data_IF_837581888370
#
_entry.id   IF_837581888370
#
_cell.length_a   1.000
_cell.length_b   1.000
_cell.length_c   1.000
_cell.angle_alpha   90.00
_cell.angle_beta   90.00
_cell.angle_gamma   90.00
#
_symmetry.space_group_name_H-M   'P 1'
#
loop_
_entity.id
_entity.type
_entity.pdbx_description
1 polymer ?
#
# COMPACT_ATOMS: atom_id res chain seq x y z
N UNK A 1 -20.79 17.28 28.74
CA UNK A 1 -20.18 18.70 28.32
C UNK A 1 -18.55 17.34 27.59
N UNK A 2 -18.71 16.99 26.61
CA UNK A 2 -17.92 16.94 26.00
C UNK A 2 -18.23 16.60 25.06
N UNK A 3 -17.97 17.28 23.81
CA UNK A 3 -18.52 17.76 22.56
C UNK A 3 -17.41 16.78 21.89
N UNK A 4 -17.56 15.45 20.89
CA UNK A 4 -17.33 14.90 19.76
C UNK A 4 -16.31 15.83 19.28
N UNK A 5 -14.97 16.16 19.03
CA UNK A 5 -14.43 16.97 18.20
C UNK A 5 -14.07 16.07 17.23
N UNK A 6 -15.30 14.63 16.32
CA UNK A 6 -14.24 14.42 15.49
C UNK A 6 -13.70 15.64 13.95
N UNK A 7 -12.88 15.71 13.82
CA UNK A 7 -11.64 16.57 12.71
C UNK A 7 -12.33 16.83 11.68
N UNK A 8 -13.00 18.14 11.09
CA UNK A 8 -13.71 18.08 9.87
C UNK A 8 -12.61 17.21 8.99
N UNK A 9 -12.95 16.43 8.55
CA UNK A 9 -12.47 15.32 7.09
C UNK A 9 -12.12 17.09 5.83
N UNK A 10 -10.82 17.59 6.29
CA UNK A 10 -10.54 19.19 5.18
C UNK A 10 -10.77 18.53 3.82
N UNK A 11 -11.29 18.63 2.52
CA UNK A 11 -11.81 18.16 1.70
C UNK A 11 -10.87 18.60 0.61
N UNK A 12 -9.37 18.22 0.73
CA UNK A 12 -7.93 18.70 -0.01
C UNK A 12 -8.12 18.31 -1.28
N UNK A 13 -7.65 19.14 -2.29
CA UNK A 13 -7.46 18.63 -3.83
C UNK A 13 -6.05 18.03 -3.78
N UNK A 14 -6.16 16.69 -3.98
CA UNK A 14 -4.69 16.06 -3.76
C UNK A 14 -3.85 16.71 -5.35
N UNK A 15 -2.39 17.26 -4.96
CA UNK A 15 -1.38 17.23 -5.28
C UNK A 15 -1.27 16.21 -6.69
N UNK A 16 -1.16 16.97 -7.86
CA UNK A 16 -0.91 15.78 -8.90
C UNK A 16 -0.09 14.85 -8.80
N UNK A 17 0.87 15.04 -8.31
CA UNK A 17 2.08 13.59 -7.94
C UNK A 17 1.30 12.94 -7.11
N UNK A 18 0.26 13.12 -6.06
CA UNK A 18 -0.38 12.00 -5.27
C UNK A 18 -1.22 11.38 -6.19
N UNK A 19 -2.56 12.14 -7.09
CA UNK A 19 -3.65 11.96 -7.68
C UNK A 19 -2.37 10.50 -8.78
N UNK A 20 -1.74 10.95 -9.44
CA UNK A 20 -1.04 10.11 -10.44
C UNK A 20 -0.65 8.64 -10.00
N UNK A 21 0.29 9.24 -8.62
CA UNK A 21 0.67 8.02 -7.97
C UNK A 21 -0.72 6.90 -7.68
N UNK A 22 -1.68 7.77 -7.07
CA UNK A 22 -2.69 6.41 -6.72
C UNK A 22 -3.31 6.23 -7.64
N UNK A 23 -3.26 6.25 -8.81
CA UNK A 23 -3.87 6.17 -9.96
C UNK A 23 -3.16 4.93 -10.44
N UNK A 24 -1.69 5.02 -10.22
CA UNK A 24 -1.01 3.63 -10.77
C UNK A 24 -0.79 2.55 -9.53
N UNK A 25 -1.34 3.29 -8.39
CA UNK A 25 -1.01 2.09 -7.41
C UNK A 25 -2.40 1.45 -7.75
N UNK A 26 -3.75 1.86 -8.13
CA UNK A 26 -5.07 1.37 -8.28
C UNK A 26 -4.69 0.36 -9.66
N UNK A 27 -4.16 0.89 -10.57
CA UNK A 27 -4.40 0.41 -11.69
C UNK A 27 -3.41 -1.35 -11.56
N UNK A 28 -2.33 -1.28 -10.80
CA UNK A 28 -1.34 -2.56 -10.13
C UNK A 28 -2.24 -3.73 -9.34
N UNK A 29 -3.30 -3.05 -8.33
CA UNK A 29 -3.92 -3.67 -7.57
C UNK A 29 -4.52 -4.33 -8.78
N UNK A 30 -5.32 -4.30 -9.52
CA UNK A 30 -6.44 -4.25 -10.36
C UNK A 30 -5.90 -5.60 -11.16
N UNK A 31 -4.20 -5.26 -11.91
CA UNK A 31 -3.64 -6.37 -11.94
C UNK A 31 -3.49 -7.62 -11.51
N UNK A 32 -3.50 -7.30 -10.20
CA UNK A 32 -3.34 -8.71 -9.23
C UNK A 32 -4.77 -8.97 -9.18
N UNK A 33 -5.62 -8.58 -8.80
CA UNK A 33 -7.37 -9.42 -8.48
C UNK A 33 -7.28 -10.77 -8.74
N UNK A 34 -6.75 -11.20 -10.08
CA UNK A 34 -6.90 -12.69 -9.93
C UNK A 34 -6.25 -13.37 -8.79
N UNK A 35 -5.50 -12.61 -8.22
CA UNK A 35 -4.93 -13.60 -6.98
C UNK A 35 -5.88 -13.48 -5.61
N UNK A 36 -6.60 -12.92 -6.00
CA UNK A 36 -7.77 -13.65 -4.99
C UNK A 36 -7.86 -12.88 -3.31
N UNK A 37 -6.96 -10.46 -3.61
CA UNK A 37 -7.60 -9.81 -2.54
C UNK A 37 -6.69 -10.18 -1.47
N UNK A 38 -6.24 -9.08 -0.61
CA UNK A 38 -5.19 -8.99 0.37
C UNK A 38 -6.15 -8.63 1.71
N UNK A 39 -7.35 -9.31 2.41
CA UNK A 39 -8.26 -8.85 3.04
C UNK A 39 -7.38 -10.06 4.54
N UNK A 40 -8.29 -9.66 5.62
CA UNK A 40 -7.88 -9.86 6.76
C UNK A 40 -7.60 -11.99 6.68
N UNK A 41 -8.04 -12.27 5.58
CA UNK A 41 -8.42 -14.34 6.14
C UNK A 41 -7.21 -14.21 4.52
N UNK A 42 -6.72 -13.71 3.69
CA UNK A 42 -5.90 -13.87 2.80
C UNK A 42 -4.80 -13.47 2.72
N UNK A 43 -4.10 -12.23 3.30
CA UNK A 43 -2.47 -12.10 3.46
C UNK A 43 -2.52 -12.14 5.08
N UNK A 44 -1.28 -13.03 5.45
CA UNK A 44 -0.86 -12.86 7.13
C UNK A 44 -0.01 -11.20 7.03
N UNK A 45 0.59 -10.80 8.06
CA UNK A 45 1.23 -9.69 8.68
C UNK A 45 2.25 -10.49 7.93
N UNK A 46 2.84 -11.31 8.07
CA UNK A 46 4.45 -12.20 8.25
C UNK A 46 4.58 -11.95 6.89
N UNK A 47 3.35 -12.66 5.72
CA UNK A 47 3.24 -12.48 4.16
C UNK A 47 3.54 -10.98 3.37
N UNK A 48 3.06 -10.11 4.20
CA UNK A 48 2.97 -8.62 3.54
C UNK A 48 4.42 -8.00 3.88
N UNK A 49 4.81 -8.70 5.24
CA UNK A 49 6.52 -7.47 5.40
C UNK A 49 7.60 -8.13 5.03
N UNK A 50 7.41 -9.71 4.11
CA UNK A 50 8.20 -10.41 3.61
C UNK A 50 7.72 -10.19 1.63
N UNK A 51 7.17 -9.75 1.47
CA UNK A 51 6.41 -9.39 0.23
C UNK A 51 7.31 -7.60 -0.39
N UNK A 52 6.97 -7.13 0.70
CA UNK A 52 7.60 -5.13 0.71
C UNK A 52 8.97 -5.64 0.72
N UNK A 53 9.63 -6.14 1.10
CA UNK A 53 10.92 -6.61 1.51
C UNK A 53 11.52 -7.29 -0.13
N UNK A 54 10.78 -8.20 -0.65
CA UNK A 54 11.29 -8.44 -1.83
C UNK A 54 10.70 -7.28 -2.92
N UNK A 55 9.80 -6.61 -2.67
CA UNK A 55 9.60 -4.89 -4.03
C UNK A 55 10.97 -4.35 -4.06
N UNK A 56 11.34 -4.04 -2.41
CA UNK A 56 12.27 -3.39 -2.05
C UNK A 56 13.91 -3.91 -2.71
N UNK A 57 13.75 -5.03 -2.48
CA UNK A 57 14.95 -5.60 -3.22
C UNK A 57 14.84 -5.77 -4.68
N UNK A 58 13.93 -5.65 -5.25
CA UNK A 58 13.52 -5.36 -6.69
C UNK A 58 14.13 -4.07 -7.23
N UNK A 59 13.40 -3.07 -6.55
CA UNK A 59 13.72 -1.44 -6.90
C UNK A 59 15.23 -1.45 -6.58
N UNK A 60 16.00 -2.13 -5.86
CA UNK A 60 17.47 -1.92 -5.60
C UNK A 60 18.40 -2.59 -6.78
N UNK A 61 17.88 -4.05 -7.29
CA UNK A 61 18.72 -4.41 -8.15
C UNK A 61 18.13 -3.67 -9.93
N UNK A 62 16.96 -3.01 -10.06
CA UNK A 62 16.62 -2.53 -10.96
C UNK A 62 17.71 -1.10 -11.13
N UNK A 63 17.68 -0.56 -10.07
CA UNK A 63 18.54 1.37 -9.73
C UNK A 63 19.79 0.64 -9.75
N UNK A 64 20.26 -0.61 -9.30
CA UNK A 64 21.86 -1.35 -9.80
C UNK A 64 22.42 -1.49 -10.95
N UNK A 65 21.51 -2.15 -11.85
CA UNK A 65 21.72 -2.65 -12.71
C UNK A 65 20.80 -2.45 -13.85
N UNK A 66 21.15 -1.81 -15.20
CA UNK A 66 20.76 -0.89 -16.36
C UNK A 66 19.96 -1.79 -17.03
N UNK A 67 18.86 -2.63 -16.39
CA UNK A 67 17.97 -3.34 -16.64
C UNK A 67 16.26 -2.70 -17.48
N UNK A 68 16.09 -3.04 -18.37
CA UNK A 68 15.04 -2.53 -19.11
C UNK A 68 13.80 -2.05 -18.50
N UNK A 69 13.87 -2.64 -16.97
CA UNK A 69 12.56 -2.70 -16.08
C UNK A 69 12.58 -1.35 -15.75
N UNK A 70 11.38 -0.73 -15.06
CA UNK A 70 11.06 0.70 -14.94
C UNK A 70 11.10 1.32 -13.19
N UNK A 71 12.13 1.25 -12.59
CA UNK A 71 12.21 1.67 -11.31
C UNK A 71 10.80 1.88 -10.56
N UNK A 72 10.12 2.81 -11.36
CA UNK A 72 8.43 3.50 -10.65
C UNK A 72 7.81 1.93 -10.67
N UNK A 73 7.96 1.22 -11.00
CA UNK A 73 6.45 0.31 -10.98
C UNK A 73 6.96 -0.93 -9.80
N UNK A 74 8.34 -0.90 -9.13
CA UNK A 74 8.57 -1.28 -7.86
C UNK A 74 8.27 0.05 -6.91
N UNK A 75 8.37 1.09 -6.68
CA UNK A 75 7.91 1.76 -5.93
C UNK A 75 6.22 1.67 -5.95
N UNK A 76 5.55 1.03 -6.90
CA UNK A 76 4.15 1.45 -6.81
C UNK A 76 3.85 0.38 -5.76
N UNK A 77 4.77 -0.91 -6.33
CA UNK A 77 4.33 -2.62 -5.24
C UNK A 77 4.35 -2.61 -3.52
N UNK A 78 6.40 -1.64 -3.74
CA UNK A 78 6.37 -1.14 -2.20
C UNK A 78 5.55 -0.53 -1.60
N UNK A 79 4.41 0.36 -2.24
CA UNK A 79 3.68 1.31 -1.44
C UNK A 79 2.53 0.34 -1.53
N UNK A 80 1.81 -0.16 -2.56
CA UNK A 80 0.81 -1.14 -2.14
C UNK A 80 0.69 -2.26 -1.20
N UNK A 81 1.74 -3.08 -0.71
CA UNK A 81 2.31 -3.51 0.40
C UNK A 81 2.17 -3.00 1.51
N UNK A 82 2.79 -1.59 1.23
CA UNK A 82 3.37 -0.78 2.68
C UNK A 82 1.54 -0.69 2.86
N UNK A 83 0.71 0.05 1.99
CA UNK A 83 -0.98 0.13 2.19
C UNK A 83 -1.78 -1.25 2.70
N UNK A 84 -1.21 -2.22 2.19
CA UNK A 84 -2.01 -3.03 2.58
C UNK A 84 -1.60 -3.47 3.94
N UNK A 85 -0.11 -3.90 4.70
CA UNK A 85 0.09 -3.94 5.88
C UNK A 85 -0.56 -2.89 6.82
N UNK A 86 -0.95 -1.50 6.52
CA UNK A 86 -0.83 -0.40 7.27
C UNK A 86 -2.53 -0.99 7.46
N UNK A 87 -3.15 -1.36 6.40
CA UNK A 87 -4.68 -1.67 6.36
C UNK A 87 -4.84 -2.55 7.37
N UNK A 88 -3.98 -4.01 7.34
CA UNK A 88 -3.63 -5.26 8.31
C UNK A 88 -3.90 -5.05 9.80
N UNK A 89 -2.95 -3.89 9.68
CA UNK A 89 -2.53 -3.27 11.13
C UNK A 89 -3.41 -2.81 12.11
N UNK A 90 -4.42 -1.89 11.33
CA UNK A 90 -5.57 -1.23 11.72
C UNK A 90 -6.74 -1.72 12.06
N UNK A 91 -6.77 -3.00 11.19
CA UNK A 91 -8.02 -3.52 11.80
C UNK A 91 -7.65 -4.61 12.76
N UNK A 92 -6.42 -5.36 12.96
CA UNK A 92 -6.29 -5.86 14.07
C UNK A 92 -6.16 -4.69 15.60
N UNK A 93 -5.88 -4.39 15.04
CA UNK A 93 -5.70 -2.53 16.45
C UNK A 93 -7.07 -2.30 16.91
N UNK A 94 -7.93 -2.25 15.93
CA UNK A 94 -9.38 -1.86 15.94
C UNK A 94 -9.98 -3.20 17.10
N UNK A 95 -9.33 -4.49 16.98
CA UNK A 95 -10.14 -5.57 17.31
C UNK A 95 -9.26 -5.76 19.12
N UNK A 96 -8.79 -4.88 19.44
CA UNK A 96 -8.49 -5.16 21.17
C UNK A 96 -8.76 -3.73 21.94
N UNK A 97 -9.51 -2.88 20.83
CA UNK A 97 -10.68 -1.80 21.79
C UNK A 97 -11.70 -1.72 21.91
N UNK A 98 -12.19 -3.30 21.76
CA UNK A 98 -13.37 -3.16 22.19
C UNK A 98 -13.78 -4.66 23.35
#
# INVERSE_FOLDING_TARGET
MDTGKGNPVENYELRPAVRSFAEAMEARLRENDHKGGWGENKCSIAYLERRLLEEYTEYQGQVSCETGNTPEWECVDISNFAMMLYHRLHLTGSKYMQ
#
